data_IF_009947794776
#
_entry.id   IF_009947794776
#
_cell.length_a   1.000
_cell.length_b   1.000
_cell.length_c   1.000
_cell.angle_alpha   90.00
_cell.angle_beta   90.00
_cell.angle_gamma   90.00
#
_symmetry.space_group_name_H-M   'P 1'
#
loop_
_entity.id
_entity.type
_entity.pdbx_description
1 polymer ?
#
# COMPACT_ATOMS: atom_id res chain seq x y z
N UNK A 1 -21.50 10.98 -5.54
CA UNK A 1 -20.92 11.89 -5.03
C UNK A 1 -20.19 11.46 -3.82
N UNK A 2 -20.61 10.30 -3.14
CA UNK A 2 -19.76 9.45 -1.90
C UNK A 2 -18.01 8.77 -2.37
N UNK A 3 -18.32 8.05 -3.66
CA UNK A 3 -17.23 8.16 -4.08
C UNK A 3 -15.88 9.20 -4.67
N UNK A 4 -16.11 9.90 -5.13
CA UNK A 4 -16.16 11.46 -5.50
C UNK A 4 -15.81 11.65 -4.36
N UNK A 5 -15.99 12.15 -3.87
CA UNK A 5 -15.84 12.76 -2.51
C UNK A 5 -14.43 12.34 -1.74
N UNK A 6 -14.74 10.87 -1.71
CA UNK A 6 -13.73 10.15 -0.67
C UNK A 6 -11.99 9.71 -1.71
N UNK A 7 -12.49 10.28 -3.23
CA UNK A 7 -11.11 10.10 -4.06
C UNK A 7 -10.54 11.62 -3.26
N UNK A 8 -11.14 12.54 -3.32
CA UNK A 8 -10.87 14.21 -3.16
C UNK A 8 -9.97 13.85 -1.72
N UNK A 9 -10.73 13.46 -0.88
CA UNK A 9 -10.47 13.28 0.66
C UNK A 9 -8.99 12.56 0.86
N UNK A 10 -8.85 11.29 -0.02
CA UNK A 10 -7.94 10.64 -0.07
C UNK A 10 -6.25 11.63 -0.69
N UNK A 11 -6.52 12.18 -1.77
CA UNK A 11 -5.71 13.37 -2.15
C UNK A 11 -5.18 14.40 -1.06
N UNK A 12 -6.01 15.01 -0.50
CA UNK A 12 -5.85 16.06 0.36
C UNK A 12 -5.23 15.52 1.39
N UNK A 13 -5.57 14.52 1.72
CA UNK A 13 -4.82 13.54 2.58
C UNK A 13 -3.60 13.32 2.92
N UNK A 14 -2.95 12.66 1.81
CA UNK A 14 -1.80 12.55 1.22
C UNK A 14 -1.08 13.74 0.76
N UNK A 15 -1.65 14.63 0.40
CA UNK A 15 -1.36 16.68 0.74
C UNK A 15 -0.56 17.22 2.03
N UNK A 16 -1.68 16.40 2.38
CA UNK A 16 -1.26 17.18 4.22
C UNK A 16 -0.56 16.15 5.02
N UNK A 17 -0.12 14.72 4.08
CA UNK A 17 0.71 14.49 5.27
C UNK A 17 2.48 14.42 4.27
N UNK A 18 2.50 15.18 3.26
CA UNK A 18 3.18 15.77 2.71
C UNK A 18 4.08 17.11 3.22
N UNK A 19 2.95 17.79 3.76
CA UNK A 19 3.44 18.91 4.72
C UNK A 19 4.72 18.75 5.27
N UNK A 20 5.72 19.25 5.61
CA UNK A 20 6.89 19.82 5.97
C UNK A 20 8.19 18.90 5.09
N UNK A 21 7.57 17.79 4.11
CA UNK A 21 8.49 17.14 3.47
C UNK A 21 8.76 16.07 4.23
N UNK A 22 8.40 15.04 5.05
CA UNK A 22 8.89 13.85 5.60
C UNK A 22 9.71 12.86 4.90
N UNK A 23 10.46 12.33 5.60
CA UNK A 23 11.36 11.25 5.20
C UNK A 23 10.84 9.97 5.05
N UNK A 24 9.38 9.86 5.93
CA UNK A 24 8.77 8.95 6.29
C UNK A 24 7.23 9.19 6.57
N UNK A 25 6.79 8.19 5.03
CA UNK A 25 5.20 8.44 5.16
C UNK A 25 4.58 6.94 6.09
N UNK A 26 3.73 7.20 6.29
CA UNK A 26 3.03 5.91 6.90
C UNK A 26 1.08 6.21 6.48
N UNK A 27 0.48 5.05 5.92
CA UNK A 27 -0.72 5.33 4.85
C UNK A 27 -0.92 3.93 5.81
N UNK A 28 -2.14 3.85 5.86
CA UNK A 28 -3.10 2.93 6.27
C UNK A 28 -4.52 2.64 5.55
N UNK A 29 -4.14 1.63 4.52
CA UNK A 29 -5.62 0.99 3.34
C UNK A 29 -5.58 2.50 2.30
N UNK A 30 -4.54 2.68 1.87
CA UNK A 30 -5.24 4.05 1.36
C UNK A 30 -5.97 4.04 -0.14
N UNK A 31 -5.95 2.44 -0.54
CA UNK A 31 -6.71 2.82 -1.94
C UNK A 31 -8.11 1.91 -1.50
N UNK A 32 -8.41 1.74 -0.01
CA UNK A 32 -9.87 0.97 -0.02
C UNK A 32 -10.70 1.92 -0.22
N UNK A 33 -11.89 1.34 -1.44
CA UNK A 33 -13.17 2.15 -1.66
C UNK A 33 -13.08 3.18 -2.59
N UNK A 34 -11.98 2.79 -3.28
CA UNK A 34 -12.10 3.86 -4.76
C UNK A 34 -12.54 3.23 -5.87
N UNK A 35 -12.73 4.09 -6.72
CA UNK A 35 -13.23 3.41 -7.98
C UNK A 35 -12.05 3.38 -8.66
N UNK A 36 -11.95 2.92 -9.68
CA UNK A 36 -10.77 2.30 -10.82
C UNK A 36 -10.19 3.65 -11.00
N UNK A 37 -10.53 4.40 -11.68
CA UNK A 37 -9.97 5.99 -11.79
C UNK A 37 -9.48 6.75 -10.67
N UNK A 38 -9.87 6.65 -9.48
CA UNK A 38 -9.32 7.14 -8.24
C UNK A 38 -8.44 6.34 -7.51
N UNK A 39 -8.50 4.91 -8.18
CA UNK A 39 -7.44 4.18 -7.78
C UNK A 39 -5.99 4.26 -8.59
N UNK A 40 -6.37 4.20 -9.65
CA UNK A 40 -5.10 4.78 -10.83
C UNK A 40 -4.04 6.09 -9.95
N UNK A 41 -5.04 7.31 -9.57
CA UNK A 41 -4.33 8.31 -9.77
C UNK A 41 -3.87 8.36 -8.02
N UNK A 42 -4.35 7.35 -7.00
CA UNK A 42 -3.61 7.66 -5.80
C UNK A 42 -2.29 6.52 -5.62
N UNK A 43 -2.65 5.37 -6.86
CA UNK A 43 -1.51 4.46 -7.09
C UNK A 43 0.05 5.36 -7.62
N UNK A 44 -0.41 6.70 -8.79
CA UNK A 44 0.67 6.89 -8.84
C UNK A 44 0.90 8.22 -8.31
N UNK A 45 0.16 8.91 -7.43
CA UNK A 45 0.97 9.90 -6.24
C UNK A 45 1.89 8.99 -5.00
N UNK A 46 1.34 7.82 -4.41
CA UNK A 46 1.90 7.16 -3.72
C UNK A 46 3.45 6.52 -4.40
N UNK A 47 3.74 6.19 -5.78
CA UNK A 47 4.77 5.52 -6.21
C UNK A 47 5.28 6.74 -6.54
N UNK A 48 5.13 8.05 -6.75
CA UNK A 48 5.82 9.27 -7.05
C UNK A 48 6.26 9.41 -5.57
N UNK A 49 5.64 9.38 -4.76
CA UNK A 49 6.20 9.89 -3.18
C UNK A 49 7.48 8.99 -2.59
N UNK A 50 7.02 7.92 -2.90
CA UNK A 50 8.48 6.88 -2.79
C UNK A 50 9.70 6.81 -3.59
N UNK A 51 9.36 7.72 -4.54
CA UNK A 51 10.76 7.82 -5.19
C UNK A 51 11.99 8.52 -4.31
N UNK A 52 11.87 9.57 -3.52
CA UNK A 52 12.64 10.32 -2.50
C UNK A 52 12.33 10.00 -0.98
N UNK A 53 11.84 9.23 -0.65
CA UNK A 53 11.39 9.11 0.48
C UNK A 53 10.99 7.36 0.84
N UNK A 54 10.60 6.77 1.99
CA UNK A 54 10.49 5.76 2.84
C UNK A 54 8.99 6.02 2.82
N UNK A 55 8.22 5.08 1.92
CA UNK A 55 6.81 5.37 2.08
C UNK A 55 6.59 3.70 2.57
N UNK A 56 5.76 3.48 3.89
CA UNK A 56 5.10 1.85 4.23
C UNK A 56 3.80 1.80 4.17
N UNK A 57 2.75 1.53 3.50
CA UNK A 57 1.71 1.09 3.59
C UNK A 57 0.87 0.13 3.94
N UNK A 58 -0.14 0.13 5.06
CA UNK A 58 -0.86 -1.35 5.24
C UNK A 58 -1.94 -1.90 4.25
N UNK A 59 -2.10 -2.94 3.69
CA UNK A 59 -2.96 -3.32 2.77
C UNK A 59 -3.27 -4.56 3.22
N UNK A 60 -4.76 -5.06 2.73
CA UNK A 60 -4.91 -6.70 2.61
C UNK A 60 -5.29 -7.11 1.25
N UNK A 61 -5.56 -5.93 0.61
CA UNK A 61 -5.45 -5.75 -0.79
C UNK A 61 -3.86 -6.71 -1.58
N UNK A 62 -3.56 -7.82 -1.58
CA UNK A 62 -2.26 -8.10 -2.46
C UNK A 62 -2.07 -7.28 -4.11
N UNK A 63 -3.35 -7.52 -4.76
CA UNK A 63 -3.29 -6.70 -5.73
C UNK A 63 -2.22 -5.14 -5.76
N UNK A 64 -2.70 -4.55 -4.58
CA UNK A 64 -1.95 -3.35 -4.43
C UNK A 64 -0.61 -3.35 -3.95
N UNK A 65 -0.44 -4.48 -3.15
CA UNK A 65 1.23 -4.86 -3.04
C UNK A 65 1.55 -4.99 -4.18
N UNK A 66 1.77 -5.80 -5.33
CA UNK A 66 2.48 -5.57 -6.67
C UNK A 66 2.15 -4.46 -7.29
N UNK A 67 1.22 -3.82 -7.38
CA UNK A 67 1.48 -2.58 -8.64
C UNK A 67 2.36 -1.21 -7.61
N UNK A 68 2.09 -1.45 -6.27
CA UNK A 68 3.03 0.04 -5.31
C UNK A 68 4.06 0.13 -5.11
N UNK A 69 4.64 -1.37 -4.38
CA UNK A 69 5.46 -1.80 -3.68
C UNK A 69 6.45 -2.36 -4.04
N UNK A 70 7.83 -2.12 -3.56
CA UNK A 70 8.91 -3.04 -3.90
C UNK A 70 9.21 -4.02 -3.02
N UNK A 71 8.84 -4.24 -1.51
CA UNK A 71 8.92 -4.66 -0.64
C UNK A 71 7.60 -5.24 0.15
N UNK A 72 8.11 -6.38 0.64
CA UNK A 72 6.38 -6.94 1.18
C UNK A 72 6.74 -7.70 2.38
N UNK A 73 6.18 -7.14 3.86
CA UNK A 73 5.91 -7.56 5.03
C UNK A 73 5.07 -8.44 5.01
N UNK A 74 4.97 -9.81 5.51
CA UNK A 74 3.59 -10.07 6.11
C UNK A 74 3.45 -10.35 7.61
N UNK A 75 2.43 -9.67 8.48
CA UNK A 75 2.11 -10.22 9.69
C UNK A 75 1.53 -10.63 9.82
N UNK A 76 0.67 -12.04 10.77
CA UNK A 76 0.20 -12.75 11.29
C UNK A 76 0.05 -13.00 12.89
N UNK A 77 -0.84 -12.89 13.00
CA UNK A 77 -0.88 -12.84 14.74
C UNK A 77 0.35 -12.47 15.45
N UNK A 78 0.48 -11.21 15.02
CA UNK A 78 1.78 -10.44 15.54
C UNK A 78 3.34 -11.14 15.15
N UNK A 79 3.21 -11.63 14.34
CA UNK A 79 4.73 -11.97 14.48
C UNK A 79 4.74 -11.74 12.47
N UNK A 80 5.96 -11.24 11.73
CA UNK A 80 6.68 -11.21 10.99
C UNK A 80 6.82 -12.75 10.61
N UNK A 81 5.62 -12.59 9.52
CA UNK A 81 6.22 -14.63 8.63
C UNK A 81 7.02 -14.34 7.38
N UNK A 82 7.41 -13.26 6.89
CA UNK A 82 7.91 -12.90 5.61
C UNK A 82 8.44 -11.65 5.44
N UNK A 83 9.57 -11.49 4.99
CA UNK A 83 10.23 -9.98 4.64
C UNK A 83 11.05 -9.58 3.45
N UNK A 84 10.34 -9.87 2.51
CA UNK A 84 11.36 -9.93 1.27
C UNK A 84 10.79 -8.77 0.18
N UNK A 85 11.62 -8.53 -0.72
CA UNK A 85 11.83 -7.58 -2.16
C UNK A 85 10.47 -8.13 -2.61
N UNK A 86 9.52 -7.78 -3.27
CA UNK A 86 8.50 -8.12 -4.23
C UNK A 86 9.19 -8.78 -5.50
N UNK A 87 10.15 -8.84 -5.66
CA UNK A 87 11.21 -8.81 -7.30
C UNK A 87 11.26 -10.64 -6.69
N UNK A 88 11.39 -11.42 -5.47
CA UNK A 88 11.88 -12.06 -4.93
C UNK A 88 11.03 -13.52 -5.22
N UNK A 89 9.85 -12.81 -5.11
CA UNK A 89 8.36 -13.76 -4.72
C UNK A 89 7.59 -13.68 -6.17
N UNK A 90 7.61 -15.44 -6.77
CA UNK A 90 7.05 -15.58 -7.52
C UNK A 90 5.49 -15.44 -7.87
N UNK A 91 4.92 -15.59 -7.27
CA UNK A 91 3.43 -16.18 -6.25
C UNK A 91 3.26 -15.42 -5.61
N UNK A 92 2.80 -13.88 -5.28
CA UNK A 92 2.67 -13.71 -3.86
C UNK A 92 0.98 -13.90 -3.44
N UNK A 93 0.03 -14.49 -4.02
CA UNK A 93 -0.93 -14.87 -3.51
C UNK A 93 -0.78 -16.29 -2.60
N UNK A 94 0.23 -17.54 -3.54
CA UNK A 94 0.25 -18.19 -2.76
C UNK A 94 1.14 -18.31 -1.51
N UNK A 95 2.10 -17.11 -1.78
CA UNK A 95 3.08 -16.81 -0.61
C UNK A 95 2.17 -16.32 1.05
N UNK A 96 1.71 -15.50 0.51
CA UNK A 96 0.23 -15.51 1.44
C UNK A 96 -0.28 -16.48 2.36
N UNK A 97 -0.53 -17.35 1.43
CA UNK A 97 -1.48 -18.51 1.78
C UNK A 97 -0.63 -19.17 3.12
N UNK A 98 0.54 -19.66 2.19
CA UNK A 98 1.56 -20.28 3.28
C UNK A 98 1.93 -19.58 4.14
N UNK A 99 2.08 -18.35 4.58
CA UNK A 99 2.84 -17.91 5.69
C UNK A 99 1.85 -17.46 6.66
N UNK A 100 0.51 -17.37 5.85
CA UNK A 100 -0.73 -17.26 7.19
C UNK A 100 -1.42 -18.53 7.10
N UNK A 101 -0.78 -19.45 7.05
CA UNK A 101 -2.00 -20.99 7.42
C UNK A 101 -1.90 -20.91 9.00
N UNK A 102 -2.83 -21.28 9.57
CA UNK A 102 -2.76 -21.99 10.81
C UNK A 102 -2.95 -23.22 10.39
N UNK A 103 -2.35 -24.10 11.33
CA UNK A 103 -2.34 -25.22 11.47
C UNK A 103 -3.42 -25.47 12.93
#
# INVERSE_FOLDING_TARGET
VGQLSKGYRQRVGLAQAMIGNPELLILDEPTTGLDPNQLEDIRTLIRDMGKDRMVILSTHILQEVKLMCSRVVIIDHGEIKLDKPINEIENLEETFKLATKNE
#
